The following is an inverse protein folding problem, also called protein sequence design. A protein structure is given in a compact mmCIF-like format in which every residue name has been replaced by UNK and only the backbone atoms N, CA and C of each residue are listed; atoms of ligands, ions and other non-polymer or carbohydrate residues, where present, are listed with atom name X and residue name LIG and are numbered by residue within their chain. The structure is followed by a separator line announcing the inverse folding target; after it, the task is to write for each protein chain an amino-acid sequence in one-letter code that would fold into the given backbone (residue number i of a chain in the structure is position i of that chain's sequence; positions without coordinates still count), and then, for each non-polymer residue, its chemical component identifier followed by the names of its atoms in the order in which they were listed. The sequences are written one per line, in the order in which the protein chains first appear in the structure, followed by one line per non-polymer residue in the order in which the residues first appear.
data_IF_204400755484
#
_entry.id   IF_204400755484
#
_cell.length_a   1.000
_cell.length_b   1.000
_cell.length_c   1.000
_cell.angle_alpha   90.00
_cell.angle_beta   90.00
_cell.angle_gamma   90.00
#
_symmetry.space_group_name_H-M   'P 1'
#
loop_
_entity.id
_entity.type
_entity.pdbx_description
1 polymer ?
#
# COMPACT_ATOMS: atom_id res chain seq x y z
N UNK A 1 -4.36 12.07 22.77
CA UNK A 1 -5.27 10.95 23.43
C UNK A 1 -4.89 9.42 23.11
N UNK A 2 -4.87 9.38 21.40
CA UNK A 2 -5.06 7.93 21.25
C UNK A 2 -3.64 7.14 21.75
N UNK A 3 -2.51 7.76 21.70
CA UNK A 3 -1.38 6.71 21.71
C UNK A 3 -0.96 6.60 23.41
N UNK A 4 -1.88 6.70 24.41
CA UNK A 4 -2.02 5.90 25.52
C UNK A 4 -2.77 4.49 24.82
N UNK A 5 -3.35 4.27 24.05
CA UNK A 5 -4.00 3.41 23.75
C UNK A 5 -2.60 1.73 23.40
N UNK A 6 -3.16 0.59 24.19
CA UNK A 6 -1.96 -0.53 24.02
C UNK A 6 -2.50 -0.76 22.59
N UNK A 7 -3.88 -0.83 21.86
CA UNK A 7 -3.34 -1.59 20.51
C UNK A 7 -3.09 -0.41 19.12
N UNK A 8 -2.82 0.92 19.48
CA UNK A 8 -2.10 1.64 18.48
C UNK A 8 -1.29 0.88 17.43
N UNK A 9 -1.53 1.17 16.05
CA UNK A 9 -0.94 0.47 15.08
C UNK A 9 -1.29 -0.89 14.63
N UNK A 10 -2.04 -1.69 15.43
CA UNK A 10 -3.12 -2.67 14.97
C UNK A 10 -4.13 -2.56 14.41
N UNK A 11 -4.59 -3.97 13.69
CA UNK A 11 -5.84 -3.81 12.92
C UNK A 11 -7.00 -3.74 14.21
N UNK A 12 -7.75 -3.29 13.83
CA UNK A 12 -9.32 -3.20 14.95
C UNK A 12 -9.61 -4.94 14.75
N UNK A 13 -9.47 -5.43 14.11
CA UNK A 13 -10.74 -6.59 13.67
C UNK A 13 -9.72 -7.82 13.24
N UNK A 14 -9.89 -8.89 13.38
CA UNK A 14 -9.14 -10.19 13.07
C UNK A 14 -9.66 -10.27 11.49
N UNK A 15 -8.81 -11.25 10.96
CA UNK A 15 -8.77 -11.68 9.68
C UNK A 15 -10.04 -12.35 9.09
N UNK A 16 -10.60 -13.12 10.30
CA UNK A 16 -12.12 -13.27 10.40
C UNK A 16 -13.32 -12.91 10.29
N UNK A 17 -13.19 -11.61 10.74
CA UNK A 17 -14.36 -11.19 10.70
C UNK A 17 -13.98 -9.74 9.93
N UNK A 18 -13.13 -9.51 9.66
CA UNK A 18 -12.57 -7.93 9.29
C UNK A 18 -13.87 -7.78 8.00
N UNK A 19 -14.08 -8.06 6.98
CA UNK A 19 -15.29 -7.68 5.86
C UNK A 19 -16.98 -7.62 6.73
N UNK A 20 -17.02 -9.07 7.33
CA UNK A 20 -18.41 -8.77 8.00
C UNK A 20 -18.39 -7.39 9.06
N UNK A 21 -17.08 -6.99 9.43
CA UNK A 21 -16.73 -5.72 10.74
C UNK A 21 -16.70 -4.48 10.23
N UNK A 22 -16.51 -4.18 8.26
CA UNK A 22 -16.34 -3.21 7.94
C UNK A 22 -17.50 -2.91 7.25
N UNK A 23 -18.00 -3.70 7.06
CA UNK A 23 -19.74 -3.78 6.55
C UNK A 23 -19.57 -4.06 4.79
N UNK A 24 -18.38 -5.36 4.50
CA UNK A 24 -18.46 -5.92 3.24
C UNK A 24 -18.60 -7.20 3.34
N UNK A 25 -19.14 -7.62 1.74
CA UNK A 25 -19.48 -9.12 2.42
C UNK A 25 -18.27 -9.98 2.31
N UNK A 26 -18.52 -11.09 3.29
CA UNK A 26 -17.56 -12.04 3.50
C UNK A 26 -17.66 -13.30 2.99
N UNK A 27 -18.40 -13.33 2.01
CA UNK A 27 -18.81 -14.53 1.06
C UNK A 27 -17.99 -14.52 0.06
N UNK A 28 -18.26 -12.75 -0.33
CA UNK A 28 -16.89 -12.99 -1.79
C UNK A 28 -15.42 -13.28 -1.56
N UNK A 29 -14.68 -12.26 -0.73
CA UNK A 29 -13.17 -12.63 -0.25
C UNK A 29 -13.06 -13.14 0.90
N UNK A 30 -11.96 -13.89 1.24
CA UNK A 30 -11.81 -14.50 2.65
C UNK A 30 -10.14 -13.70 2.90
N UNK A 31 -9.78 -13.11 3.97
CA UNK A 31 -8.33 -12.26 3.78
C UNK A 31 -7.83 -13.70 5.00
N UNK A 32 -6.44 -13.76 3.70
CA UNK A 32 -5.56 -14.84 4.20
C UNK A 32 -4.15 -14.66 4.78
N UNK A 33 -3.78 -13.21 4.97
CA UNK A 33 -2.84 -12.93 5.49
C UNK A 33 -2.49 -11.19 5.45
N UNK A 34 -2.58 -11.03 6.91
CA UNK A 34 -1.81 -9.08 7.45
C UNK A 34 -0.62 -8.98 6.97
N UNK A 35 -0.66 -8.18 6.94
CA UNK A 35 1.01 -7.44 6.50
C UNK A 35 1.45 -6.19 7.19
N UNK A 36 2.84 -6.45 7.82
CA UNK A 36 3.15 -5.32 8.63
C UNK A 36 4.39 -4.54 8.72
N UNK A 37 4.92 -3.64 9.04
CA UNK A 37 5.72 -2.80 8.54
C UNK A 37 6.75 -2.44 9.95
N UNK A 38 7.92 -2.12 10.18
CA UNK A 38 8.12 -1.71 11.27
C UNK A 38 8.48 -0.51 12.16
N UNK A 39 7.97 -0.50 13.42
CA UNK A 39 7.43 1.10 13.99
C UNK A 39 8.76 1.96 13.76
N UNK A 40 9.73 1.63 13.85
CA UNK A 40 10.75 2.33 13.97
C UNK A 40 11.47 3.26 12.58
N UNK A 41 10.85 3.03 11.56
CA UNK A 41 10.94 3.73 10.06
C UNK A 41 11.05 5.46 10.42
N UNK A 42 11.43 6.03 10.77
CA UNK A 42 12.01 7.59 10.86
C UNK A 42 10.79 8.37 9.39
N UNK A 43 9.51 8.12 9.91
CA UNK A 43 8.18 8.44 8.85
C UNK A 43 7.26 9.76 9.53
N UNK A 44 6.97 10.29 9.27
CA UNK A 44 5.44 10.99 10.07
C UNK A 44 4.81 9.79 10.90
N UNK A 45 4.25 10.38 12.14
CA UNK A 45 2.97 9.58 12.45
C UNK A 45 1.81 9.39 11.93
N UNK A 46 1.52 10.28 10.55
CA UNK A 46 0.59 9.71 9.92
C UNK A 46 0.81 8.76 8.95
N UNK A 47 2.06 7.58 8.77
CA UNK A 47 1.88 6.68 8.26
C UNK A 47 2.84 5.52 9.14
N UNK A 48 3.54 5.69 10.36
CA UNK A 48 3.71 4.64 11.39
C UNK A 48 3.27 5.24 12.68
N UNK A 49 2.34 4.87 13.37
CA UNK A 49 2.03 4.96 14.48
C UNK A 49 2.71 4.79 15.90
N UNK A 50 3.49 5.27 16.87
CA UNK A 50 4.03 4.47 18.25
C UNK A 50 2.47 5.32 19.29
N UNK A 51 2.77 3.60 20.17
CA UNK A 51 2.30 3.55 21.16
C UNK A 51 3.11 3.77 22.25
N UNK A 52 3.16 4.85 23.31
CA UNK A 52 3.73 5.28 24.25
C UNK A 52 3.28 4.67 25.61
N UNK A 53 2.75 3.40 25.47
CA UNK A 53 1.69 2.12 26.34
C UNK A 53 2.79 1.68 26.84
N UNK A 54 3.46 1.18 28.55
CA UNK A 54 3.81 -0.04 28.35
C UNK A 54 3.38 -1.43 28.19
N UNK A 55 1.87 -1.45 27.77
CA UNK A 55 1.51 -2.64 27.46
C UNK A 55 1.13 -2.68 25.95
N UNK A 56 1.91 -2.21 24.83
CA UNK A 56 1.61 -2.05 23.77
C UNK A 56 1.79 -3.34 23.28
N UNK A 57 1.10 -3.41 22.41
CA UNK A 57 0.65 -4.63 21.74
C UNK A 57 2.08 -5.11 20.58
N UNK A 58 2.52 -4.32 20.68
CA UNK A 58 3.71 -3.81 19.46
C UNK A 58 4.75 -2.70 19.45
N UNK A 59 5.44 -2.70 20.26
CA UNK A 59 6.68 -1.24 20.04
C UNK A 59 7.14 -1.09 18.50
N UNK A 60 7.32 -2.42 17.90
CA UNK A 60 8.13 -3.12 16.61
C UNK A 60 7.35 -3.11 15.64
N UNK A 61 6.47 -3.06 15.99
CA UNK A 61 5.35 -3.07 14.06
C UNK A 61 3.92 -2.29 14.24
N UNK A 62 3.71 -2.09 12.94
CA UNK A 62 2.43 -1.27 12.41
C UNK A 62 2.01 -2.10 11.54
N UNK A 63 0.64 -2.44 11.67
CA UNK A 63 -0.48 -3.16 10.57
C UNK A 63 -0.71 -2.61 9.55
N UNK A 64 0.08 -2.94 8.00
CA UNK A 64 0.29 -2.27 6.89
C UNK A 64 -0.82 -2.56 6.31
N UNK A 65 -1.73 -3.57 5.80
CA UNK A 65 -2.74 -3.86 5.07
C UNK A 65 -3.31 -5.73 5.47
N UNK A 66 -3.46 -6.05 4.01
CA UNK A 66 -4.29 -7.06 3.96
C UNK A 66 -3.87 -8.18 2.99
N UNK A 67 -4.29 -9.13 2.57
CA UNK A 67 -4.06 -10.26 1.02
C UNK A 67 -5.18 -10.59 1.46
N UNK A 68 -5.94 -10.99 0.29
CA UNK A 68 -7.08 -11.90 0.40
C UNK A 68 -7.54 -12.25 -0.73
N UNK A 69 -7.97 -13.48 -1.13
CA UNK A 69 -8.75 -14.33 -2.05
C UNK A 69 -10.27 -14.25 -2.32
N UNK A 70 -10.39 -14.23 -3.42
CA UNK A 70 -11.86 -14.44 -3.62
C UNK A 70 -12.47 -16.04 -3.48
N UNK A 71 -13.53 -16.03 -2.80
CA UNK A 71 -13.89 -17.19 -2.51
C UNK A 71 -15.01 -17.74 -3.88
N UNK A 72 -15.60 -19.41 -3.91
CA UNK A 72 -15.70 -19.61 -5.41
C UNK A 72 -17.07 -18.87 -4.91
N UNK A 73 -18.05 -18.54 -4.91
CA UNK A 73 -18.92 -17.72 -4.84
C UNK A 73 -18.53 -16.06 -5.66
N UNK A 74 -17.52 -15.50 -4.87
CA UNK A 74 -16.61 -14.34 -5.17
C UNK A 74 -16.31 -14.78 -6.60
N UNK A 75 -15.49 -15.75 -7.04
CA UNK A 75 -15.03 -16.35 -7.90
C UNK A 75 -16.42 -16.35 -9.64
N UNK A 76 -17.44 -17.33 -9.19
CA UNK A 76 -18.69 -17.19 -9.83
C UNK A 76 -18.86 -15.61 -10.46
N UNK A 77 -18.78 -14.24 -8.72
CA UNK A 77 -19.81 -13.16 -9.84
C UNK A 77 -18.64 -12.43 -10.34
N UNK A 78 -17.33 -12.42 -10.19
CA UNK A 78 -16.22 -11.80 -10.68
C UNK A 78 -15.87 -12.48 -12.14
N UNK A 79 -16.29 -13.43 -12.62
CA UNK A 79 -15.83 -14.64 -13.28
C UNK A 79 -14.19 -14.85 -13.62
N UNK A 80 -13.87 -14.19 -12.36
CA UNK A 80 -12.14 -15.53 -12.71
C UNK A 80 -12.03 -14.98 -10.73
N UNK A 81 -10.47 -15.53 -10.30
CA UNK A 81 -10.11 -15.94 -9.02
C UNK A 81 -9.46 -14.77 -9.07
N UNK A 82 -9.79 -13.26 -8.26
CA UNK A 82 -9.06 -12.28 -7.76
C UNK A 82 -7.83 -12.79 -6.48
N UNK A 83 -6.80 -12.07 -6.49
CA UNK A 83 -5.96 -11.93 -5.61
C UNK A 83 -5.90 -10.26 -5.49
N UNK A 84 -6.31 -9.63 -4.21
CA UNK A 84 -6.20 -8.82 -3.61
C UNK A 84 -5.13 -8.46 -2.67
N UNK A 85 -4.51 -7.45 -2.77
CA UNK A 85 -3.42 -7.00 -1.41
C UNK A 85 -4.01 -5.02 -1.45
N UNK A 86 -4.41 -5.35 -0.10
CA UNK A 86 -4.92 -3.74 0.23
C UNK A 86 -3.92 -3.60 0.98
N UNK A 87 -3.18 -1.95 0.80
CA UNK A 87 -2.74 -1.14 1.24
C UNK A 87 -3.29 -0.49 2.28
N UNK A 88 -2.84 -0.67 3.91
CA UNK A 88 -3.53 0.81 4.52
C UNK A 88 -2.71 1.92 4.06
N UNK A 89 -3.44 3.27 4.00
CA UNK A 89 -3.23 4.55 3.70
C UNK A 89 -2.81 5.23 5.22
N UNK A 90 -2.69 6.51 5.18
CA UNK A 90 -2.50 7.73 6.09
C UNK A 90 -3.61 7.78 6.79
N UNK A 91 -3.36 7.74 8.35
CA UNK A 91 -4.36 8.07 9.72
C UNK A 91 -5.12 9.49 9.30
N UNK A 92 -3.99 10.54 8.03
CA UNK A 92 -4.56 12.45 8.73
C UNK A 92 -4.15 12.64 7.25
N UNK A 93 -4.70 13.95 7.27
CA UNK A 93 -4.70 15.23 6.24
C UNK A 93 -3.55 16.07 6.03
N UNK A 94 -2.68 16.41 4.81
CA UNK A 94 -2.06 17.03 4.33
C UNK A 94 -0.72 17.47 5.45
N UNK A 95 -0.83 17.43 6.37
CA UNK A 95 0.45 18.27 7.39
C UNK A 95 1.58 17.09 7.43
N UNK A 96 1.13 16.01 6.69
CA UNK A 96 2.47 14.78 6.22
C UNK A 96 3.60 15.50 5.32
N UNK A 97 2.78 15.63 3.98
CA UNK A 97 3.61 16.41 3.37
C UNK A 97 4.66 17.55 3.59
N UNK A 98 4.46 18.64 4.88
CA UNK A 98 5.52 19.25 5.43
C UNK A 98 6.39 18.47 5.97
N UNK A 99 6.46 17.08 6.84
CA UNK A 99 7.37 16.47 7.92
C UNK A 99 8.30 15.46 7.08
N UNK A 100 7.72 15.46 5.22
CA UNK A 100 8.57 14.23 4.51
C UNK A 100 9.82 15.30 3.90
N UNK A 101 10.64 14.15 4.11
CA UNK A 101 11.71 14.37 3.36
C UNK A 101 11.73 13.69 1.76
N UNK A 102 11.71 14.12 0.77
CA UNK A 102 11.34 14.15 -0.74
C UNK A 102 12.85 13.25 -1.49
N UNK A 103 13.54 12.83 -0.64
CA UNK A 103 14.41 11.54 -1.02
C UNK A 103 14.30 10.55 -2.09
N UNK A 104 14.93 10.71 -2.88
CA UNK A 104 15.40 9.55 -4.05
C UNK A 104 16.36 8.56 -3.50
N UNK A 105 16.24 7.74 -3.54
CA UNK A 105 16.91 5.91 -3.02
C UNK A 105 17.09 5.22 -3.90
N UNK A 106 18.42 4.51 -4.53
CA UNK A 106 18.41 3.20 -5.16
C UNK A 106 17.66 2.42 -4.42
N UNK A 107 17.09 1.55 -5.36
CA UNK A 107 15.85 0.16 -5.24
C UNK A 107 16.73 -1.09 -5.06
N UNK A 108 17.76 -1.74 -4.96
CA UNK A 108 18.31 -2.54 -5.08
C UNK A 108 17.48 -3.83 -5.00
N UNK A 109 16.68 -3.87 -3.66
CA UNK A 109 15.74 -4.88 -3.68
C UNK A 109 14.92 -5.38 -4.47
N UNK A 110 14.50 -3.88 -5.07
CA UNK A 110 13.52 -4.34 -6.02
C UNK A 110 13.87 -4.10 -7.35
N UNK A 111 15.02 -3.80 -7.72
CA UNK A 111 15.31 -3.81 -9.57
C UNK A 111 16.38 -4.32 -9.44
N UNK A 112 17.23 -5.01 -8.58
CA UNK A 112 18.67 -5.34 -8.46
C UNK A 112 19.78 -4.37 -8.40
N UNK A 113 20.63 -5.07 -8.14
CA UNK A 113 22.24 -4.25 -7.93
C UNK A 113 22.21 -2.70 -8.96
N UNK A 114 21.72 -2.78 -9.82
CA UNK A 114 22.13 -1.86 -10.62
C UNK A 114 22.79 -2.32 -12.25
N UNK A 115 22.66 -2.15 -13.36
CA UNK A 115 24.02 -2.23 -14.90
C UNK A 115 25.06 -1.51 -14.00
N UNK A 116 26.34 -1.87 -14.96
CA UNK A 116 27.57 -0.67 -14.98
C UNK A 116 27.80 0.45 -15.20
N UNK A 117 26.20 1.31 -15.16
CA UNK A 117 26.06 2.60 -14.99
C UNK A 117 25.03 3.12 -14.55
N UNK A 118 25.33 3.69 -12.65
CA UNK A 118 24.68 4.03 -11.79
C UNK A 118 23.28 5.02 -12.78
N UNK A 119 23.69 5.94 -13.43
CA UNK A 119 22.90 7.04 -13.86
C UNK A 119 21.58 6.20 -14.34
N UNK A 120 21.43 5.23 -15.07
CA UNK A 120 19.71 4.70 -15.27
C UNK A 120 19.36 3.48 -14.44
N UNK A 121 20.06 3.68 -13.01
CA UNK A 121 19.39 2.53 -11.50
C UNK A 121 17.87 3.29 -11.57
N UNK A 122 17.02 2.90 -11.71
CA UNK A 122 15.43 3.25 -11.09
C UNK A 122 16.15 4.00 -9.41
N UNK A 123 15.49 4.98 -9.56
CA UNK A 123 15.45 5.64 -7.94
C UNK A 123 13.58 5.23 -7.42
N UNK A 124 13.41 5.51 -6.38
CA UNK A 124 12.23 5.49 -5.92
C UNK A 124 12.14 6.14 -4.39
N UNK A 125 10.96 6.56 -3.99
CA UNK A 125 10.72 7.48 -2.93
C UNK A 125 11.68 6.64 -1.01
N UNK A 126 12.07 7.34 -0.66
CA UNK A 126 13.12 6.69 0.39
C UNK A 126 12.01 6.33 1.46
N UNK A 127 11.13 7.06 1.54
CA UNK A 127 10.01 6.74 2.67
C UNK A 127 9.65 5.55 2.22
N UNK A 128 8.78 4.97 1.04
CA UNK A 128 7.97 4.23 0.55
C UNK A 128 8.96 2.69 0.31
N UNK A 129 10.32 2.91 -0.12
CA UNK A 129 11.57 1.86 -0.46
C UNK A 129 11.39 1.31 1.56
N UNK A 130 11.87 2.48 2.32
CA UNK A 130 11.61 1.61 3.49
C UNK A 130 10.16 1.07 4.43
N UNK A 131 9.32 1.53 4.29
CA UNK A 131 8.29 0.59 4.37
C UNK A 131 8.17 -0.70 3.73
N UNK A 132 8.35 -0.55 2.30
CA UNK A 132 8.27 -2.12 1.53
C UNK A 132 9.66 -3.24 1.87
N UNK A 133 10.92 -2.79 2.53
CA UNK A 133 12.17 -2.96 2.39
C UNK A 133 12.51 -3.04 3.67
N UNK A 134 12.35 -2.67 4.97
CA UNK A 134 12.87 -2.79 6.23
C UNK A 134 12.14 -3.71 7.03
N UNK A 135 13.27 -4.45 7.53
CA UNK A 135 12.87 -6.03 8.54
C UNK A 135 13.26 -5.36 9.68
N UNK A 136 12.52 -6.14 10.97
CA UNK A 136 13.45 -6.28 11.94
C UNK A 136 13.00 -8.00 12.58
N UNK A 137 14.62 -8.43 12.40
CA UNK A 137 14.68 -9.94 13.14
C UNK A 137 14.28 -10.49 14.42
N UNK A 138 14.09 -9.04 14.98
CA UNK A 138 13.74 -9.33 16.28
C UNK A 138 11.95 -9.53 17.04
N UNK A 139 11.23 -8.53 15.74
CA UNK A 139 9.77 -8.60 15.83
C UNK A 139 9.37 -9.79 15.84
N UNK A 140 7.96 -9.93 16.18
CA UNK A 140 6.92 -11.13 15.82
C UNK A 140 6.64 -11.04 14.93
N UNK A 141 6.09 -9.73 14.41
CA UNK A 141 5.58 -9.72 13.10
C UNK A 141 5.80 -9.27 11.76
N UNK A 142 7.48 -8.57 11.39
CA UNK A 142 7.80 -8.45 10.43
C UNK A 142 9.69 -8.75 10.64
N UNK A 143 9.36 -10.12 11.07
CA UNK A 143 10.60 -10.94 10.55
C UNK A 143 11.18 -10.60 9.22
N UNK A 144 10.22 -10.43 8.72
CA UNK A 144 10.82 -10.29 7.22
C UNK A 144 10.14 -9.09 6.81
N UNK A 145 10.52 -8.45 5.43
CA UNK A 145 9.87 -6.73 5.26
C UNK A 145 8.62 -7.10 4.53
N UNK A 146 7.86 -6.30 4.46
CA UNK A 146 6.31 -6.19 4.00
C UNK A 146 6.73 -7.09 2.49
N UNK A 147 7.04 -6.86 1.58
CA UNK A 147 7.72 -6.96 0.19
C UNK A 147 7.46 -8.50 -0.19
N UNK A 148 8.08 -9.15 0.97
CA UNK A 148 8.17 -10.28 1.46
C UNK A 148 7.40 -11.14 1.84
N UNK A 149 6.52 -10.61 2.74
CA UNK A 149 5.30 -11.32 3.07
C UNK A 149 4.46 -11.14 2.28
N UNK A 150 4.01 -9.90 1.69
CA UNK A 150 3.30 -10.41 0.55
C UNK A 150 3.19 -11.49 -0.83
N UNK A 151 4.85 -10.98 -1.06
CA UNK A 151 5.13 -11.78 -2.16
C UNK A 151 4.77 -13.06 -2.13
N UNK A 152 5.35 -13.86 -0.93
CA UNK A 152 5.46 -15.04 0.01
C UNK A 152 3.63 -15.45 -0.14
N UNK A 153 2.75 -14.87 0.33
CA UNK A 153 1.67 -14.96 0.45
C UNK A 153 0.86 -15.00 -1.03
N UNK A 154 1.19 -14.37 -2.17
CA UNK A 154 0.52 -13.88 -3.52
C UNK A 154 1.29 -15.14 -4.00
N UNK A 155 2.48 -15.74 -3.93
CA UNK A 155 3.15 -16.78 -4.35
C UNK A 155 2.05 -17.93 -3.38
N UNK A 156 1.92 -18.70 -2.48
CA UNK A 156 1.31 -19.51 -2.35
C UNK A 156 -0.13 -19.74 -2.89
N UNK A 157 -1.03 -18.44 -2.63
CA UNK A 157 -2.00 -18.25 -3.07
C UNK A 157 -2.34 -18.70 -4.70
N UNK A 158 -1.43 -17.79 -5.54
CA UNK A 158 -0.67 -18.82 -7.09
C UNK A 158 -0.96 -19.93 -7.21
N UNK A 159 0.36 -20.95 -6.11
CA UNK A 159 -0.09 -22.43 -6.34
C UNK A 159 -1.04 -23.00 -5.87
N UNK A 160 -1.57 -22.56 -5.07
CA UNK A 160 -3.03 -23.62 -4.61
C UNK A 160 -4.06 -22.83 -6.25
N UNK A 161 -3.84 -22.11 -6.65
CA UNK A 161 -4.87 -21.64 -8.19
C UNK A 161 -4.49 -22.41 -9.28
N UNK A 162 -2.90 -22.26 -9.45
CA UNK A 162 -2.53 -23.02 -10.22
C UNK A 162 -2.41 -24.77 -10.44
N UNK A 163 -2.95 -25.33 -9.73
CA UNK A 163 -3.25 -26.47 -9.44
C UNK A 163 -4.58 -26.43 -10.59
N UNK A 164 -5.15 -25.66 -11.21
CA UNK A 164 -6.28 -25.41 -12.17
C UNK A 164 -5.68 -24.52 -13.37
N UNK A 165 -4.64 -24.13 -13.40
CA UNK A 165 -4.11 -23.31 -14.55
C UNK A 165 -2.54 -23.71 -15.10
N UNK A 166 -2.63 -23.79 -16.14
CA UNK A 166 -1.43 -24.36 -16.75
C UNK A 166 -0.05 -23.27 -17.02
N UNK A 167 0.22 -22.94 -15.53
CA UNK A 167 1.62 -22.05 -15.64
C UNK A 167 1.86 -20.60 -16.36
N UNK A 168 0.44 -20.01 -16.69
CA UNK A 168 0.22 -18.77 -17.17
C UNK A 168 0.54 -17.65 -16.48
N UNK A 169 1.12 -16.84 -17.00
CA UNK A 169 1.20 -15.06 -16.60
C UNK A 169 -0.15 -14.80 -16.01
N UNK A 170 -0.34 -13.97 -15.25
CA UNK A 170 -1.74 -13.25 -14.53
C UNK A 170 -1.38 -11.69 -14.08
N UNK A 171 -2.68 -11.27 -15.14
CA UNK A 171 -2.18 -9.64 -15.03
C UNK A 171 -2.57 -8.90 -13.51
N UNK A 172 -1.55 -7.99 -13.21
CA UNK A 172 -1.24 -7.34 -11.71
C UNK A 172 -1.88 -5.82 -12.16
N UNK A 173 -3.37 -5.52 -11.39
CA UNK A 173 -3.48 -4.26 -11.50
C UNK A 173 -4.01 -3.53 -9.95
N UNK A 174 -3.10 -1.94 -10.11
CA UNK A 174 -3.53 -1.33 -9.22
C UNK A 174 -4.46 -0.44 -8.95
N UNK A 175 -5.31 -0.21 -7.97
CA UNK A 175 -6.32 1.27 -8.45
C UNK A 175 -5.98 1.78 -6.97
N UNK A 176 -5.20 2.78 -7.34
CA UNK A 176 -4.18 3.92 -5.79
C UNK A 176 -5.44 5.00 -5.99
N UNK A 177 -5.73 5.45 -4.73
CA UNK A 177 -6.46 6.78 -4.83
C UNK A 177 -5.37 7.61 -4.14
N UNK A 178 -5.68 8.73 -4.60
CA UNK A 178 -4.67 9.92 -3.90
C UNK A 178 -3.17 9.66 -4.03
N UNK A 179 -2.72 9.02 -4.85
CA UNK A 179 -0.99 9.06 -4.97
C UNK A 179 -0.33 9.75 -4.97
N UNK A 180 0.47 9.41 -4.12
CA UNK A 180 1.64 10.59 -4.35
C UNK A 180 2.74 9.86 -5.78
N UNK A 181 3.35 10.65 -5.89
CA UNK A 181 4.94 9.88 -6.76
C UNK A 181 5.49 9.43 -5.92
N UNK A 182 6.09 8.24 -7.13
CA UNK A 182 6.78 6.79 -6.51
C UNK A 182 8.35 6.82 -6.42
N UNK A 183 8.61 7.25 -7.89
CA UNK A 183 10.09 7.15 -8.41
C UNK A 183 10.39 8.38 -9.70
N UNK A 184 11.51 7.75 -9.92
CA UNK A 184 12.21 8.64 -10.82
C UNK A 184 12.02 8.65 -12.16
N UNK A 185 12.58 9.23 -13.28
CA UNK A 185 12.43 9.53 -14.80
C UNK A 185 12.83 7.33 -15.25
N UNK A 186 13.38 6.92 -14.61
CA UNK A 186 14.15 5.48 -14.47
C UNK A 186 13.29 4.73 -14.08
N UNK A 187 12.79 4.96 -13.17
CA UNK A 187 11.71 4.23 -12.15
C UNK A 187 10.07 4.00 -13.76
N UNK A 188 9.93 5.37 -13.94
CA UNK A 188 8.64 5.38 -14.77
C UNK A 188 9.05 4.69 -16.12
N UNK A 189 10.36 4.64 -16.72
CA UNK A 189 11.29 3.52 -18.17
C UNK A 189 10.86 2.31 -17.60
N UNK A 190 11.05 1.75 -16.12
CA UNK A 190 10.96 0.75 -15.95
C UNK A 190 9.93 -0.17 -15.95
N UNK A 191 8.54 0.83 -15.60
CA UNK A 191 7.33 0.12 -15.29
C UNK A 191 6.64 0.34 -16.58
N UNK A 192 7.40 1.15 -17.67
CA UNK A 192 6.73 1.09 -19.20
C UNK A 192 7.25 -0.08 -19.98
N UNK A 193 8.15 -0.72 -19.45
CA UNK A 193 8.70 -1.93 -20.20
C UNK A 193 7.74 -3.65 -19.71
N UNK A 194 6.87 -3.08 -18.27
CA UNK A 194 6.15 -4.42 -17.91
C UNK A 194 4.79 -4.47 -18.39
N UNK A 195 4.78 -5.18 -19.40
CA UNK A 195 2.99 -6.06 -20.28
C UNK A 195 2.31 -6.34 -19.65
N UNK A 196 2.93 -6.92 -18.49
CA UNK A 196 1.21 -7.29 -17.78
C UNK A 196 0.80 -6.68 -16.03
N UNK A 197 1.45 -5.27 -16.01
CA UNK A 197 0.60 -4.29 -14.70
C UNK A 197 0.19 -3.37 -15.38
N UNK A 198 -0.90 -3.12 -14.74
CA UNK A 198 -1.96 -1.77 -15.65
C UNK A 198 -2.17 -1.01 -13.67
N UNK A 199 -1.93 0.26 -13.79
CA UNK A 199 -2.12 1.18 -12.43
C UNK A 199 -3.13 2.18 -13.58
N UNK A 200 -4.10 2.27 -12.27
CA UNK A 200 -5.58 3.55 -13.00
C UNK A 200 -5.44 4.30 -11.18
N UNK A 201 -4.51 5.06 -11.53
CA UNK A 201 -4.52 6.50 -10.29
C UNK A 201 -6.20 7.63 -10.32
N UNK A 202 -6.77 7.51 -9.38
CA UNK A 202 -7.41 8.01 -8.98
C UNK A 202 -7.62 8.98 -8.07
N UNK A 203 -7.63 10.41 -8.96
CA UNK A 203 -7.97 11.61 -7.95
C UNK A 203 -8.83 12.52 -8.22
N UNK A 204 -9.08 13.35 -7.13
CA UNK A 204 -9.59 14.10 -7.35
C UNK A 204 -9.21 15.35 -7.41
N UNK A 205 -9.71 16.44 -7.84
CA UNK A 205 -9.32 17.46 -9.01
C UNK A 205 -8.91 18.57 -8.25
N UNK A 206 -9.24 18.71 -6.61
CA UNK A 206 -8.80 19.30 -5.81
C UNK A 206 -7.94 19.01 -4.94
N UNK A 207 -7.31 17.84 -4.83
CA UNK A 207 -6.33 17.18 -3.79
C UNK A 207 -5.21 17.37 -4.78
N UNK A 208 -4.55 18.02 -3.45
CA UNK A 208 -2.87 18.38 -3.80
C UNK A 208 -1.90 17.14 -3.62
N UNK A 209 -2.42 16.28 -3.31
CA UNK A 209 -1.37 14.96 -2.76
C UNK A 209 -0.56 14.40 -3.93
N UNK A 210 -1.32 14.30 -4.60
CA UNK A 210 -0.57 13.53 -6.51
C UNK A 210 0.41 14.18 -7.00
N UNK A 211 0.17 15.87 -6.87
CA UNK A 211 1.29 16.36 -7.16
C UNK A 211 2.50 16.59 -6.16
N UNK A 212 2.48 15.65 -5.44
CA UNK A 212 3.93 15.52 -4.40
C UNK A 212 4.56 14.25 -4.60
N UNK A 213 5.75 13.94 -4.56
CA UNK A 213 7.13 15.13 -4.63
C UNK A 213 7.14 15.77 -6.04
N UNK A 214 7.22 17.08 -6.08
CA UNK A 214 6.49 17.98 -6.95
C UNK A 214 8.16 17.92 -7.65
N UNK A 215 9.33 17.54 -7.62
CA UNK A 215 10.76 17.51 -8.79
C UNK A 215 11.30 16.57 -8.51
N UNK A 216 11.09 15.68 -9.96
CA UNK A 216 12.21 14.93 -10.02
C UNK A 216 11.64 13.36 -10.05
N UNK A 217 10.63 13.64 -9.65
CA UNK A 217 9.27 12.62 -9.62
C UNK A 217 8.33 12.00 -10.34
N UNK A 218 8.50 10.89 -11.17
CA UNK A 218 7.49 10.86 -12.06
C UNK A 218 6.19 9.73 -11.68
N UNK A 219 4.93 10.03 -12.80
CA UNK A 219 3.64 9.54 -12.28
C UNK A 219 3.43 7.90 -13.27
N UNK A 220 3.11 6.72 -13.28
CA UNK A 220 3.30 6.04 -13.76
C UNK A 220 1.71 5.08 -13.76
N UNK A 221 1.04 4.64 -15.18
CA UNK A 221 0.07 4.43 -15.16
C UNK A 221 -1.07 5.20 -15.95
N UNK A 222 -2.44 5.00 -15.68
CA UNK A 222 -3.40 6.11 -15.96
C UNK A 222 -3.83 7.08 -15.38
N UNK A 223 -4.66 7.90 -15.98
CA UNK A 223 -5.42 8.99 -14.70
C UNK A 223 -6.66 9.03 -14.90
N UNK A 224 -7.68 8.79 -13.87
CA UNK A 224 -8.68 9.47 -13.75
C UNK A 224 -9.12 10.70 -13.15
N UNK A 225 -9.49 11.86 -12.79
CA UNK A 225 -9.89 12.93 -12.06
C UNK A 225 -11.18 12.97 -11.93
N UNK A 226 -11.83 12.60 -10.83
CA UNK A 226 -12.76 13.04 -10.22
C UNK A 226 -12.85 14.51 -9.97
N UNK A 227 -14.18 15.08 -9.77
CA UNK A 227 -14.15 16.40 -9.37
C UNK A 227 -15.66 16.01 -8.21
N UNK A 228 -15.44 15.99 -6.84
CA UNK A 228 -16.36 15.56 -5.66
C UNK A 228 -17.06 16.80 -5.73
N UNK A 229 -16.63 18.42 -6.18
CA UNK A 229 -17.34 19.70 -5.92
C UNK A 229 -18.86 19.27 -6.63
N UNK A 230 -18.88 18.81 -8.17
CA UNK A 230 -20.16 18.59 -8.21
C UNK A 230 -20.83 17.87 -7.97
N UNK A 231 -20.54 17.33 -6.55
CA UNK A 231 -21.47 16.20 -5.57
C UNK A 231 -22.36 17.35 -4.82
N UNK A 232 -23.97 17.02 -4.59
CA UNK A 232 -24.56 17.84 -3.82
C UNK A 232 -24.68 17.30 -2.78
N UNK A 233 -24.18 16.31 -2.25
CA UNK A 233 -23.62 15.58 -0.58
C UNK A 233 -22.35 16.16 -0.35
N UNK A 234 -21.20 16.30 -1.10
CA UNK A 234 -20.32 16.64 -0.53
C UNK A 234 -20.45 18.41 0.02
N UNK A 235 -19.36 18.23 1.29
CA UNK A 235 -19.71 20.26 1.78
C UNK A 235 -18.41 20.63 1.33
N UNK A 236 -18.89 22.07 0.35
CA UNK A 236 -18.16 23.07 0.05
C UNK A 236 -16.47 23.15 1.26
N UNK A 237 -15.62 23.53 0.50
CA UNK A 237 -14.08 23.93 1.30
C UNK A 237 -14.46 24.96 1.89
N UNK A 238 -14.14 24.31 2.90
CA UNK A 238 -13.98 25.32 4.72
C UNK A 238 -15.39 25.94 5.56
N UNK A 239 -17.28 25.28 4.92
CA UNK A 239 -18.00 25.23 6.05
C UNK A 239 -17.05 24.17 7.38
N UNK A 240 -17.51 25.05 8.23
CA UNK A 240 -17.49 24.52 9.70
C UNK A 240 -18.11 23.71 10.36
N UNK A 241 -17.83 22.50 10.78
CA UNK A 241 -19.17 21.61 11.16
C UNK A 241 -19.65 22.39 12.14
N UNK A 242 -21.12 23.06 12.54
CA UNK A 242 -21.84 23.50 13.74
C UNK A 242 -21.79 21.86 14.35
#
# INVERSE_FOLDING_TARGET
MERAFKYVGASRYSMDNLFTKVGLDPLKYKVTKFFYAPSSIPLPDAFITRSFSREAWSKESNFMGFVSAATDEGKVALGRRDIVVAWRGTKQTLEWVNDLQFLLVPAPKVFGEGGLLPLFQPLVHHGFYNIYTTENPRSQFNKTCVRDQVIEEVKRLNISMKRSSNGKEFPVTAFPFASPKVGDINFHKAFSKLKHIHVLRIHNLLDIVPKYPPIGYFDVGQEIIIDTTKSPYVKPPGEVVS
#
